data_IF_181621363238
#
_entry.id   IF_181621363238
#
_cell.length_a   1.000
_cell.length_b   1.000
_cell.length_c   1.000
_cell.angle_alpha   90.00
_cell.angle_beta   90.00
_cell.angle_gamma   90.00
#
_symmetry.space_group_name_H-M   'P 1'
#
loop_
_entity.id
_entity.type
_entity.pdbx_description
1 polymer ?
#
# COMPACT_ATOMS: atom_id res chain seq x y z
N UNK A 1 15.75 22.34 25.46
CA UNK A 1 15.35 23.14 24.88
C UNK A 1 13.32 23.62 25.26
N UNK A 2 12.92 25.01 25.19
CA UNK A 2 11.73 25.00 25.28
C UNK A 2 10.85 24.78 24.47
N UNK A 3 9.22 24.68 25.35
CA UNK A 3 8.30 24.31 24.42
C UNK A 3 8.06 25.00 22.93
N UNK A 4 7.97 26.04 23.20
CA UNK A 4 8.19 26.97 21.73
C UNK A 4 9.05 26.04 20.97
N UNK A 5 10.24 26.27 21.28
CA UNK A 5 11.23 25.65 20.17
C UNK A 5 10.91 24.30 19.37
N UNK A 6 10.16 23.10 20.51
CA UNK A 6 9.18 22.03 20.50
C UNK A 6 8.38 22.21 19.55
N UNK A 7 7.51 22.58 19.39
CA UNK A 7 6.66 23.17 18.49
C UNK A 7 6.69 23.49 17.31
N UNK A 8 7.49 24.31 17.42
CA UNK A 8 8.08 24.95 15.57
C UNK A 8 8.95 23.53 15.13
N UNK A 9 9.76 23.23 15.90
CA UNK A 9 10.89 22.19 14.76
C UNK A 9 9.28 20.70 14.66
N UNK A 10 8.48 20.67 15.50
CA UNK A 10 7.29 19.40 14.94
C UNK A 10 6.56 20.42 13.59
N UNK A 11 6.45 21.39 13.49
CA UNK A 11 5.44 22.03 12.64
C UNK A 11 6.24 21.47 11.10
N UNK A 12 7.64 22.34 11.36
CA UNK A 12 8.79 21.79 10.05
C UNK A 12 8.80 21.24 9.68
N UNK A 13 8.77 19.72 10.47
CA UNK A 13 8.98 18.48 10.72
C UNK A 13 7.80 18.05 9.84
N UNK A 14 6.62 18.06 9.97
CA UNK A 14 5.11 17.79 9.15
C UNK A 14 5.11 18.02 7.87
N UNK A 15 5.41 19.62 7.99
CA UNK A 15 6.10 20.58 6.63
C UNK A 15 6.87 19.49 5.18
N UNK A 16 7.60 19.06 6.19
CA UNK A 16 8.72 18.42 5.15
C UNK A 16 8.00 17.00 4.72
N UNK A 17 7.75 17.30 5.98
CA UNK A 17 6.88 15.53 5.48
C UNK A 17 6.20 15.09 4.26
N UNK A 18 5.18 16.22 4.21
CA UNK A 18 4.62 16.59 3.58
C UNK A 18 4.65 17.20 2.31
N UNK A 19 5.88 17.78 1.83
CA UNK A 19 6.53 17.69 1.00
C UNK A 19 7.47 16.94 0.12
N UNK A 20 8.04 16.15 1.36
CA UNK A 20 8.06 14.76 0.34
C UNK A 20 7.07 13.29 -0.07
N UNK A 21 6.07 13.53 0.19
CA UNK A 21 4.63 13.14 0.00
C UNK A 21 4.45 13.72 -1.29
N UNK A 22 4.13 14.86 -1.30
CA UNK A 22 3.92 15.74 -2.94
C UNK A 22 5.25 15.40 -3.97
N UNK A 23 6.30 15.26 -3.74
CA UNK A 23 7.12 14.82 -4.42
C UNK A 23 7.63 13.58 -4.87
N UNK A 24 6.92 12.66 -4.17
CA UNK A 24 6.68 10.88 -4.02
C UNK A 24 5.84 11.03 -5.21
N UNK A 25 4.20 11.44 -4.72
CA UNK A 25 3.26 11.58 -5.82
C UNK A 25 3.91 11.94 -7.19
N UNK A 26 3.82 12.97 -7.35
CA UNK A 26 4.58 13.64 -8.60
C UNK A 26 5.20 12.47 -9.46
N UNK A 27 6.22 12.33 -8.79
CA UNK A 27 7.13 10.66 -9.24
C UNK A 27 6.36 10.20 -9.90
N UNK A 28 5.26 9.04 -8.70
CA UNK A 28 4.49 8.36 -9.76
C UNK A 28 3.85 8.31 -10.71
N UNK A 29 3.19 9.91 -11.13
CA UNK A 29 2.22 10.18 -11.77
C UNK A 29 2.88 10.14 -12.83
N UNK A 30 4.14 11.09 -12.87
CA UNK A 30 4.98 10.92 -14.30
C UNK A 30 5.43 9.52 -14.98
N UNK A 31 6.25 8.93 -14.08
CA UNK A 31 6.30 7.51 -14.51
C UNK A 31 5.50 7.09 -15.15
N UNK A 32 3.63 6.61 -13.95
CA UNK A 32 3.10 6.20 -14.80
C UNK A 32 2.12 6.89 -15.84
N UNK A 33 2.36 7.86 -16.08
CA UNK A 33 1.91 8.81 -17.47
C UNK A 33 3.18 7.92 -18.70
N UNK A 34 4.04 8.54 -18.52
CA UNK A 34 5.29 7.63 -19.30
C UNK A 34 5.39 6.39 -19.67
N UNK A 35 5.05 5.33 -18.90
CA UNK A 35 4.79 4.19 -18.46
C UNK A 35 3.59 3.64 -19.78
N UNK A 36 2.51 4.42 -19.76
CA UNK A 36 1.47 4.33 -20.26
C UNK A 36 1.33 4.94 -22.05
N UNK A 37 2.41 6.41 -22.05
CA UNK A 37 2.45 6.85 -23.50
C UNK A 37 3.41 6.22 -23.93
N UNK A 38 4.31 4.86 -23.89
CA UNK A 38 5.51 4.06 -24.37
C UNK A 38 4.50 2.57 -24.40
N UNK A 39 3.50 2.85 -23.69
CA UNK A 39 2.25 0.92 -24.08
C UNK A 39 2.89 0.39 -23.23
N UNK A 40 3.71 0.54 -22.20
CA UNK A 40 4.11 -0.35 -21.36
C UNK A 40 3.13 -1.31 -20.40
N UNK A 41 1.97 -0.93 -20.10
CA UNK A 41 0.80 -0.63 -19.24
C UNK A 41 -0.24 -1.76 -20.31
N UNK A 42 0.14 -2.42 -21.13
CA UNK A 42 -0.47 -3.18 -22.19
C UNK A 42 -1.81 -2.12 -23.56
N UNK A 43 -2.59 -2.87 -22.50
CA UNK A 43 -3.62 -2.28 -23.31
C UNK A 43 -4.87 -1.06 -22.81
N UNK A 44 -3.96 -0.64 -21.79
CA UNK A 44 -4.26 0.22 -20.77
C UNK A 44 -4.31 1.95 -22.17
N UNK A 45 -5.06 3.10 -21.64
CA UNK A 45 -4.83 4.22 -21.46
C UNK A 45 -5.30 5.03 -20.73
N UNK A 46 -4.72 6.46 -20.81
CA UNK A 46 -4.97 7.64 -19.94
C UNK A 46 -7.12 7.63 -20.32
N UNK A 47 -7.87 7.87 -19.30
CA UNK A 47 -9.26 8.37 -19.28
C UNK A 47 -9.45 9.27 -18.37
N UNK A 48 -8.95 10.20 -17.95
CA UNK A 48 -9.12 11.26 -17.54
C UNK A 48 -7.88 11.72 -17.07
N UNK A 49 -8.60 12.81 -15.99
CA UNK A 49 -7.25 13.59 -15.15
C UNK A 49 -7.10 12.56 -13.93
N UNK A 50 -6.09 12.55 -13.17
CA UNK A 50 -5.84 12.05 -11.89
C UNK A 50 -6.85 12.35 -10.95
N UNK A 51 -7.27 11.81 -9.18
CA UNK A 51 -8.11 12.58 -8.66
C UNK A 51 -7.55 11.96 -7.37
N UNK A 52 -8.36 12.84 -6.27
CA UNK A 52 -6.89 12.73 -5.37
C UNK A 52 -7.84 12.71 -3.80
N UNK A 53 -7.27 12.21 -3.16
CA UNK A 53 -8.23 11.90 -1.72
C UNK A 53 -7.32 12.20 -1.03
N UNK A 54 -7.72 12.74 0.32
CA UNK A 54 -7.30 12.54 1.76
C UNK A 54 -8.36 12.20 2.92
N UNK A 55 -7.62 11.21 3.89
CA UNK A 55 -7.98 11.28 5.32
C UNK A 55 -7.61 11.85 6.28
N UNK A 56 -7.99 12.90 6.95
CA UNK A 56 -8.09 13.77 7.95
C UNK A 56 -7.97 13.48 9.06
N UNK A 57 -6.96 13.61 10.13
CA UNK A 57 -7.14 12.99 11.59
C UNK A 57 -8.54 13.69 12.17
N UNK A 58 -8.86 13.09 13.17
CA UNK A 58 -10.15 14.33 14.24
C UNK A 58 -10.06 15.46 14.28
N UNK A 59 -8.56 15.79 14.88
CA UNK A 59 -7.93 16.72 14.81
C UNK A 59 -8.41 18.02 14.02
N UNK A 60 -8.26 17.40 12.72
CA UNK A 60 -8.31 18.36 11.68
C UNK A 60 -6.64 18.94 11.52
N UNK A 61 -5.79 18.48 11.94
CA UNK A 61 -4.45 19.32 11.86
C UNK A 61 -3.55 18.30 10.90
N UNK A 62 -4.07 17.20 10.41
CA UNK A 62 -3.29 16.51 9.32
C UNK A 62 -3.68 15.77 8.85
N UNK A 63 -2.79 15.06 8.29
CA UNK A 63 -3.48 13.51 7.02
C UNK A 63 -3.21 12.51 7.66
N UNK A 64 -3.95 11.45 8.02
CA UNK A 64 -3.20 9.54 8.15
C UNK A 64 -2.66 9.08 6.84
N UNK A 65 -3.31 9.79 5.83
CA UNK A 65 -3.45 8.87 4.52
C UNK A 65 -3.48 9.55 3.11
N UNK A 66 -3.22 9.65 2.32
CA UNK A 66 -3.07 10.42 1.04
C UNK A 66 -3.46 9.48 0.23
N UNK A 67 -4.33 9.72 -1.31
CA UNK A 67 -4.42 8.92 -2.57
C UNK A 67 -4.63 9.67 -4.00
N UNK A 68 -3.74 9.23 -4.57
CA UNK A 68 -4.11 9.57 -6.14
C UNK A 68 -4.36 8.31 -7.03
N UNK A 69 -5.42 8.67 -7.54
CA UNK A 69 -5.92 7.93 -8.18
C UNK A 69 -6.10 8.05 -10.46
N UNK A 70 -5.42 7.02 -10.78
CA UNK A 70 -5.23 7.25 -12.56
C UNK A 70 -6.42 6.62 -12.94
N UNK A 71 -7.13 7.10 -14.05
CA UNK A 71 -8.09 6.59 -14.50
C UNK A 71 -7.86 5.96 -15.55
N UNK A 72 -7.76 4.54 -15.51
CA UNK A 72 -7.49 3.58 -17.03
C UNK A 72 -9.14 3.38 -17.95
N UNK A 73 -8.74 2.89 -18.92
CA UNK A 73 -9.50 2.54 -20.36
C UNK A 73 -8.88 1.89 -20.67
N UNK A 74 -9.34 0.66 -21.60
CA UNK A 74 -9.03 -0.86 -22.30
C UNK A 74 -9.07 0.01 -23.85
N UNK A 75 -7.51 0.26 -24.75
CA UNK A 75 -7.59 0.77 -26.23
C UNK A 75 -9.17 0.53 -26.97
N UNK A 76 -9.16 -0.86 -26.76
CA UNK A 76 -10.63 -0.93 -27.51
C UNK A 76 -11.99 -0.58 -26.93
N UNK A 77 -11.97 0.12 -25.98
CA UNK A 77 -13.12 1.10 -25.21
C UNK A 77 -13.03 2.40 -25.72
N UNK A 78 -14.63 3.01 -25.88
CA UNK A 78 -14.56 4.68 -26.38
C UNK A 78 -13.65 5.21 -25.14
N UNK A 79 -13.51 6.51 -25.89
CA UNK A 79 -12.14 7.57 -24.70
C UNK A 79 -12.69 7.83 -23.61
N UNK A 80 -14.62 7.89 -23.20
CA UNK A 80 -14.87 8.48 -21.95
C UNK A 80 -15.08 7.47 -20.95
N UNK A 81 -14.76 6.04 -21.25
CA UNK A 81 -15.26 5.06 -20.46
C UNK A 81 -14.23 4.39 -19.42
N UNK A 82 -14.33 4.80 -18.32
CA UNK A 82 -13.22 3.89 -17.23
C UNK A 82 -13.66 2.81 -17.10
N UNK A 83 -12.45 1.82 -16.91
CA UNK A 83 -12.76 0.62 -16.92
C UNK A 83 -12.15 0.16 -15.30
N UNK A 84 -11.06 0.73 -15.13
CA UNK A 84 -10.23 1.12 -13.97
C UNK A 84 -9.51 1.58 -13.62
N UNK A 85 -8.58 1.49 -12.69
CA UNK A 85 -7.77 2.87 -11.96
C UNK A 85 -6.64 2.16 -11.27
N UNK A 86 -5.42 2.97 -11.40
CA UNK A 86 -4.23 2.62 -10.61
C UNK A 86 -4.51 3.57 -9.18
N UNK A 87 -4.29 2.88 -8.36
CA UNK A 87 -4.46 3.50 -6.97
C UNK A 87 -2.87 3.85 -6.59
N UNK A 88 -2.68 4.76 -6.04
CA UNK A 88 -1.80 5.13 -4.90
C UNK A 88 -2.52 5.39 -3.59
N UNK A 89 -2.18 4.57 -2.55
CA UNK A 89 -2.54 5.20 -1.46
C UNK A 89 -1.31 5.11 -0.48
N UNK A 90 -1.08 6.30 -0.04
CA UNK A 90 0.36 6.63 1.05
C UNK A 90 -0.02 7.08 1.88
N UNK A 91 -0.24 5.79 3.41
CA UNK A 91 -0.56 5.69 4.58
C UNK A 91 1.33 6.08 5.22
N UNK A 92 0.50 7.26 6.30
CA UNK A 92 1.88 7.53 7.63
C UNK A 92 1.65 7.22 8.25
N UNK A 93 0.65 6.94 8.96
CA UNK A 93 0.34 6.55 10.26
C UNK A 93 -1.62 5.95 10.53
N UNK A 94 -1.79 5.16 11.19
CA UNK A 94 -3.02 4.97 11.91
C UNK A 94 -3.40 3.49 10.56
N UNK A 95 -4.92 3.48 10.98
CA UNK A 95 -5.25 1.85 10.38
C UNK A 95 -5.30 2.19 8.98
N UNK A 96 -4.00 2.87 8.00
CA UNK A 96 -3.62 2.50 6.97
C UNK A 96 -2.82 1.48 6.68
N UNK A 97 -1.72 1.60 7.76
CA UNK A 97 -0.47 0.99 8.06
C UNK A 97 -1.16 -0.45 8.61
N UNK A 98 -0.41 -1.54 7.59
CA UNK A 98 -0.59 -3.21 7.60
C UNK A 98 -0.10 -3.47 9.94
N UNK A 99 -0.60 -3.89 10.64
CA UNK A 99 -0.13 -4.32 12.11
C UNK A 99 0.88 -5.47 11.60
N UNK A 100 1.81 -6.17 12.17
CA UNK A 100 3.00 -7.10 12.69
C UNK A 100 2.12 -8.27 13.17
N UNK A 101 2.55 -9.32 12.38
CA UNK A 101 2.22 -10.58 13.36
C UNK A 101 3.04 -10.63 14.65
N UNK A 102 2.77 -11.13 16.06
CA UNK A 102 3.21 -11.19 17.12
C UNK A 102 3.64 -9.84 17.80
N UNK A 103 3.49 -8.37 16.93
CA UNK A 103 4.12 -7.00 17.68
C UNK A 103 2.76 -6.48 18.47
N UNK A 104 2.20 -6.26 19.26
CA UNK A 104 1.28 -5.33 20.44
C UNK A 104 1.28 -4.13 19.73
N UNK A 105 2.78 -3.53 19.84
CA UNK A 105 2.92 -1.88 19.51
C UNK A 105 3.90 -1.58 18.70
N UNK A 106 4.23 -2.37 17.77
CA UNK A 106 5.03 -2.33 16.26
C UNK A 106 4.73 -2.16 15.46
N UNK A 107 4.32 -1.36 13.96
CA UNK A 107 4.00 -1.31 12.80
C UNK A 107 4.84 -0.98 11.84
N UNK A 108 4.79 -1.77 10.79
CA UNK A 108 5.63 -1.65 9.65
C UNK A 108 6.07 -0.34 9.26
N UNK A 109 5.89 0.74 9.73
CA UNK A 109 5.96 2.09 9.73
C UNK A 109 5.19 2.49 8.18
N UNK A 110 5.46 3.96 7.70
CA UNK A 110 4.61 4.55 6.38
C UNK A 110 5.13 3.62 5.06
N UNK A 111 4.00 3.63 4.54
CA UNK A 111 3.62 2.41 3.11
C UNK A 111 3.17 2.95 2.47
N UNK A 112 3.47 2.80 0.95
CA UNK A 112 2.41 3.00 -0.42
C UNK A 112 1.57 1.68 -0.86
N UNK A 113 0.47 1.52 -0.53
CA UNK A 113 -0.62 0.52 -1.31
C UNK A 113 -0.42 0.73 -2.99
N UNK A 114 -0.48 0.35 -3.37
CA UNK A 114 -0.27 0.18 -5.06
C UNK A 114 -1.42 -0.42 -5.66
N UNK A 115 -2.66 -0.51 -6.30
CA UNK A 115 -4.02 -0.97 -6.58
C UNK A 115 -3.93 -0.93 -7.88
N UNK A 116 -4.76 -1.86 -8.22
CA UNK A 116 -5.53 -2.09 -9.43
C UNK A 116 -7.07 -2.22 -9.65
N UNK A 117 -7.87 -1.46 -9.12
CA UNK A 117 -9.37 -1.69 -9.14
C UNK A 117 -10.65 -0.79 -10.22
N UNK A 118 -11.76 -1.60 -9.56
CA UNK A 118 -12.54 -0.93 -10.63
C UNK A 118 -12.64 0.55 -10.02
N UNK A 119 -12.97 1.02 -9.30
CA UNK A 119 -12.96 2.52 -8.54
C UNK A 119 -11.58 3.47 -7.86
N UNK A 120 -12.10 4.43 -7.88
CA UNK A 120 -10.94 5.28 -7.40
C UNK A 120 -10.95 5.20 -5.41
N UNK A 121 -9.77 5.94 -5.43
CA UNK A 121 -9.80 5.50 -3.98
C UNK A 121 -10.30 6.54 -3.41
N UNK A 122 -11.11 6.59 -2.41
CA UNK A 122 -12.18 7.71 -1.92
C UNK A 122 -12.07 6.74 -0.22
N UNK A 123 -11.87 7.90 0.63
CA UNK A 123 -11.74 7.87 1.78
C UNK A 123 -13.13 7.90 2.73
N UNK A 124 -13.98 8.62 2.08
CA UNK A 124 -15.52 8.84 2.68
C UNK A 124 -16.62 6.73 2.95
N UNK A 125 -17.21 7.53 4.14
CA UNK A 125 -17.48 6.29 4.48
C UNK A 125 -17.60 4.75 3.82
N UNK A 126 -18.14 4.37 2.66
CA UNK A 126 -18.08 3.43 1.49
C UNK A 126 -17.03 3.60 0.65
N UNK A 127 -15.87 3.62 0.86
CA UNK A 127 -14.92 4.05 0.30
C UNK A 127 -14.29 3.20 -0.42
N UNK A 128 -13.30 2.92 -1.50
CA UNK A 128 -12.30 2.21 -2.30
C UNK A 128 -10.74 2.17 -1.32
N UNK A 129 -10.30 1.52 -0.29
CA UNK A 129 -8.89 1.82 0.12
C UNK A 129 -7.95 1.04 0.79
N UNK A 130 -7.09 0.89 1.10
CA UNK A 130 -6.74 0.10 2.29
C UNK A 130 -6.86 0.61 3.92
N UNK A 131 -7.10 -0.06 4.55
CA UNK A 131 -7.15 -0.55 5.96
C UNK A 131 -7.35 -1.48 6.36
N UNK A 132 -6.77 -1.54 7.96
CA UNK A 132 -6.44 -2.45 9.17
C UNK A 132 -7.22 -2.42 10.16
N UNK A 133 -7.46 -3.21 11.25
CA UNK A 133 -7.94 -4.16 10.55
C UNK A 133 -8.69 -4.05 8.87
N UNK A 134 -8.48 -4.80 7.98
CA UNK A 134 -9.64 -4.88 6.86
C UNK A 134 -11.03 -5.40 6.98
N UNK A 135 -11.93 -4.60 6.49
CA UNK A 135 -13.13 -5.72 6.69
C UNK A 135 -13.48 -6.23 5.00
N UNK A 136 -12.57 -6.76 4.58
CA UNK A 136 -12.46 -7.20 2.76
C UNK A 136 -12.79 -8.52 3.46
N UNK A 137 -13.45 -9.02 2.32
CA UNK A 137 -15.06 -10.25 2.32
C UNK A 137 -13.94 -11.66 1.64
N UNK A 138 -14.91 -12.42 2.45
CA UNK A 138 -14.60 -13.88 2.00
C UNK A 138 -13.85 -14.32 0.54
N UNK A 139 -13.86 -13.05 -0.34
CA UNK A 139 -13.28 -13.25 -1.74
C UNK A 139 -12.16 -13.01 -1.89
N UNK A 140 -11.48 -12.44 -1.19
CA UNK A 140 -10.20 -12.06 -1.16
C UNK A 140 -9.14 -13.00 -1.08
N UNK A 141 -8.22 -13.25 -1.79
CA UNK A 141 -7.35 -14.22 -2.29
C UNK A 141 -6.03 -13.32 -1.61
N UNK A 142 -5.14 -14.12 -0.53
CA UNK A 142 -3.29 -13.49 -0.60
C UNK A 142 -2.74 -14.49 -1.57
N UNK A 143 -2.24 -14.29 -2.71
CA UNK A 143 -1.73 -15.14 -3.24
C UNK A 143 0.04 -14.71 -3.20
N UNK A 144 0.76 -15.82 -2.88
CA UNK A 144 2.04 -16.09 -2.86
C UNK A 144 2.74 -15.13 -1.74
N UNK A 145 1.43 -15.02 -0.32
CA UNK A 145 1.54 -14.28 0.32
C UNK A 145 2.14 -12.39 0.24
N UNK A 146 1.71 -11.78 -0.76
CA UNK A 146 2.32 -10.50 -0.99
C UNK A 146 0.97 -9.98 -1.89
N UNK A 147 0.69 -10.81 -2.43
CA UNK A 147 -0.54 -9.78 -3.38
C UNK A 147 -1.69 -10.19 -2.90
N UNK A 148 -2.56 -9.50 -2.63
CA UNK A 148 -4.51 -9.34 -2.48
C UNK A 148 -4.89 -9.34 -3.86
N UNK A 149 -5.35 -9.98 -4.16
CA UNK A 149 -6.58 -10.37 -5.22
C UNK A 149 -7.42 -11.04 -4.92
N UNK A 150 -8.64 -10.20 -5.92
CA UNK A 150 -9.95 -10.32 -5.97
C UNK A 150 -10.26 -10.88 -7.28
N UNK A 151 -10.28 -12.00 -7.66
CA UNK A 151 -10.89 -12.40 -9.01
C UNK A 151 -11.72 -11.72 -9.47
N UNK A 152 -12.04 -11.54 -10.56
CA UNK A 152 -13.19 -10.92 -10.78
C UNK A 152 -14.24 -12.38 -12.33
N UNK A 153 -14.79 -12.73 -10.93
CA UNK A 153 -15.76 -14.10 -11.84
C UNK A 153 -16.17 -13.44 -13.15
N UNK A 154 -16.51 -12.38 -13.10
CA UNK A 154 -17.70 -11.85 -14.20
C UNK A 154 -16.91 -11.96 -15.66
N UNK A 155 -17.37 -12.05 -16.65
CA UNK A 155 -16.34 -11.93 -18.17
C UNK A 155 -16.07 -10.32 -18.67
N UNK A 156 -15.39 -10.52 -18.18
CA UNK A 156 -15.12 -8.67 -19.03
C UNK A 156 -14.89 -7.76 -18.38
N UNK A 157 -14.42 -8.07 -17.20
CA UNK A 157 -13.51 -7.45 -15.95
C UNK A 157 -12.54 -7.76 -15.76
N UNK A 158 -11.62 -7.13 -15.37
CA UNK A 158 -10.11 -7.25 -14.91
C UNK A 158 -10.30 -7.73 -13.57
N UNK A 159 -9.45 -8.20 -13.04
CA UNK A 159 -8.82 -8.86 -11.85
C UNK A 159 -8.40 -7.59 -11.08
N UNK A 160 -8.90 -7.36 -10.01
CA UNK A 160 -8.76 -6.20 -9.02
C UNK A 160 -7.36 -6.92 -8.05
N UNK A 161 -6.26 -6.20 -7.33
CA UNK A 161 -5.19 -6.49 -6.60
C UNK A 161 -4.89 -5.21 -6.09
N UNK A 162 -3.75 -5.45 -5.09
CA UNK A 162 -3.18 -4.56 -4.61
C UNK A 162 -2.15 -5.35 -3.68
N UNK A 163 -1.06 -4.64 -3.66
CA UNK A 163 0.66 -4.82 -2.97
C UNK A 163 0.95 -3.60 -2.28
N UNK A 164 1.60 -3.78 -1.46
CA UNK A 164 2.55 -2.58 -0.89
C UNK A 164 3.83 -2.58 -0.64
N UNK A 165 4.56 -1.42 -0.55
CA UNK A 165 5.70 -1.04 -0.60
C UNK A 165 5.83 -0.43 1.10
N UNK A 166 6.81 -0.75 1.50
CA UNK A 166 7.52 0.35 2.82
C UNK A 166 8.28 1.42 2.14
N UNK A 167 7.53 3.11 2.19
CA UNK A 167 7.70 4.04 1.92
C UNK A 167 9.53 4.33 2.21
N UNK A 168 10.02 3.57 3.41
CA UNK A 168 11.50 4.42 4.08
C UNK A 168 12.40 3.06 2.99
N UNK A 169 12.08 2.50 1.72
CA UNK A 169 12.50 1.91 1.17
C UNK A 169 12.57 2.19 -0.03
N UNK A 170 12.20 3.45 -0.25
CA UNK A 170 11.90 3.81 -1.72
C UNK A 170 12.61 5.45 -1.87
N UNK A 171 13.61 5.15 -1.78
CA UNK A 171 14.73 6.24 -1.38
C UNK A 171 15.49 6.87 -2.95
N UNK A 172 14.66 6.54 -3.74
CA UNK A 172 15.36 7.10 -4.76
C UNK A 172 14.27 7.10 -6.62
N UNK A 173 14.59 7.39 -7.71
CA UNK A 173 13.43 7.48 -8.96
C UNK A 173 13.54 5.97 -9.26
N UNK A 174 15.08 5.38 -9.25
CA UNK A 174 15.11 4.14 -9.55
C UNK A 174 14.61 2.89 -8.60
N UNK A 175 14.41 3.32 -7.25
CA UNK A 175 13.77 2.39 -6.36
C UNK A 175 12.32 2.55 -6.63
N UNK A 176 11.85 3.80 -7.01
CA UNK A 176 9.88 4.11 -7.44
C UNK A 176 9.90 2.93 -8.36
N UNK A 177 10.95 2.79 -9.36
CA UNK A 177 11.14 2.20 -10.91
C UNK A 177 10.44 0.87 -10.54
N UNK A 178 11.51 0.39 -9.79
CA UNK A 178 11.85 -1.09 -9.69
C UNK A 178 11.08 -1.95 -8.44
N UNK A 179 10.30 -0.84 -7.28
CA UNK A 179 9.51 -1.29 -6.89
C UNK A 179 8.76 -1.19 -6.39
N UNK A 180 7.78 -0.13 -8.06
CA UNK A 180 6.54 -0.23 -7.66
C UNK A 180 5.78 -0.20 -9.57
N UNK A 181 6.46 0.58 -10.01
CA UNK A 181 6.22 0.70 -12.04
C UNK A 181 6.44 -0.38 -12.44
N UNK A 182 7.69 -1.33 -12.50
CA UNK A 182 7.94 -1.98 -13.06
C UNK A 182 6.70 -3.21 -12.56
N UNK A 183 6.63 -3.91 -11.28
CA UNK A 183 5.46 -4.86 -10.88
C UNK A 183 3.88 -4.17 -11.36
N UNK A 184 3.98 -2.84 -11.52
CA UNK A 184 2.76 -2.58 -12.07
C UNK A 184 2.44 -3.19 -13.60
N UNK A 185 3.86 -2.97 -14.09
CA UNK A 185 3.68 -3.41 -15.64
C UNK A 185 3.48 -5.22 -15.68
N UNK A 186 4.52 -5.71 -15.05
CA UNK A 186 4.19 -7.31 -14.64
C UNK A 186 3.09 -7.39 -14.66
N UNK A 187 2.21 -7.36 -13.31
CA UNK A 187 0.90 -7.45 -13.04
C UNK A 187 -0.34 -7.11 -14.35
N UNK A 188 -0.54 -5.97 -14.76
CA UNK A 188 -0.86 -5.53 -15.79
C UNK A 188 -1.27 -6.81 -17.37
N UNK A 189 0.20 -7.02 -17.13
CA UNK A 189 0.58 -8.17 -18.51
C UNK A 189 0.12 -9.36 -17.97
N UNK A 190 -0.40 -9.61 -17.13
CA UNK A 190 -0.61 -11.13 -16.49
C UNK A 190 0.39 -11.82 -15.84
N UNK A 191 1.26 -11.28 -15.64
CA UNK A 191 2.40 -11.80 -14.73
C UNK A 191 2.34 -12.56 -13.47
N UNK A 192 2.52 -13.87 -12.93
CA UNK A 192 2.36 -14.24 -11.89
C UNK A 192 2.58 -13.55 -10.74
N UNK A 193 2.23 -13.23 -9.54
CA UNK A 193 2.76 -12.25 -8.44
C UNK A 193 3.80 -12.76 -8.26
N UNK A 194 4.60 -14.02 -8.21
CA UNK A 194 6.18 -14.14 -7.62
C UNK A 194 6.67 -13.68 -8.47
N UNK A 195 7.15 -13.50 -9.59
CA UNK A 195 7.32 -12.85 -10.83
C UNK A 195 7.57 -11.18 -10.79
N UNK A 196 5.97 -10.95 -10.49
CA UNK A 196 6.37 -9.11 -10.68
C UNK A 196 6.53 -9.08 -9.23
N UNK A 197 6.50 -9.55 -8.17
CA UNK A 197 6.66 -8.64 -6.89
C UNK A 197 7.45 -9.85 -6.23
N UNK A 198 9.04 -9.97 -6.65
CA UNK A 198 9.58 -11.05 -6.32
C UNK A 198 9.88 -10.93 -4.83
N UNK A 199 10.60 -12.10 -3.76
CA UNK A 199 10.71 -11.94 -2.56
C UNK A 199 11.94 -10.80 -2.16
N UNK A 200 12.51 -10.73 -3.34
CA UNK A 200 13.76 -10.05 -2.77
C UNK A 200 13.40 -7.97 -3.65
N UNK A 201 12.33 -7.99 -3.92
CA UNK A 201 12.07 -6.56 -4.20
C UNK A 201 12.16 -5.88 -2.50
N UNK A 202 12.91 -4.95 -2.66
CA UNK A 202 13.25 -3.85 -1.47
C UNK A 202 11.30 -3.56 -1.34
N UNK A 203 11.66 -2.99 0.37
CA UNK A 203 10.17 -2.80 0.91
C UNK A 203 8.96 -3.39 0.40
N UNK A 204 8.74 -5.11 -0.59
CA UNK A 204 7.81 -5.44 0.32
C UNK A 204 7.25 -5.65 1.11
N UNK A 205 6.09 -5.86 0.96
CA UNK A 205 4.91 -6.13 2.40
C UNK A 205 4.66 -7.76 1.96
N UNK A 206 4.89 -8.58 3.27
CA UNK A 206 4.41 -9.76 3.20
C UNK A 206 2.75 -9.93 4.02
N UNK A 207 1.92 -10.46 3.96
CA UNK A 207 0.74 -10.42 4.43
C UNK A 207 0.67 -12.08 4.58
N UNK A 208 0.05 -12.18 5.94
CA UNK A 208 -0.74 -13.50 6.65
C UNK A 208 -2.23 -13.37 6.84
N UNK A 209 -3.16 -14.23 6.53
CA UNK A 209 -4.47 -13.93 6.96
C UNK A 209 -4.25 -14.88 8.29
N UNK A 210 -5.27 -14.27 9.22
CA UNK A 210 -5.05 -14.42 10.85
C UNK A 210 -6.78 -14.69 11.14
N UNK A 211 -7.41 -15.87 11.48
CA UNK A 211 -8.81 -15.89 11.81
C UNK A 211 -8.85 -15.31 13.33
N UNK A 212 -9.75 -14.48 13.97
CA UNK A 212 -9.91 -13.79 14.77
C UNK A 212 -10.94 -14.64 15.91
N UNK A 213 -11.62 -15.54 15.52
CA UNK A 213 -12.95 -16.07 15.58
C UNK A 213 -14.22 -15.36 15.65
N UNK A 214 -15.01 -14.70 16.67
CA UNK A 214 -16.09 -13.85 16.61
C UNK A 214 -15.64 -12.72 15.85
N UNK A 215 -14.66 -11.98 16.01
CA UNK A 215 -13.95 -10.41 15.62
C UNK A 215 -13.87 -10.74 14.01
N UNK A 216 -13.94 -11.85 13.19
CA UNK A 216 -14.02 -12.27 11.93
C UNK A 216 -12.24 -12.36 11.48
N UNK A 217 -12.01 -12.55 9.93
CA UNK A 217 -10.93 -12.80 9.42
C UNK A 217 -10.21 -11.45 9.34
N UNK A 218 -8.66 -11.47 9.30
CA UNK A 218 -7.68 -10.09 9.49
C UNK A 218 -6.35 -10.53 8.70
N UNK A 219 -5.95 -9.18 8.01
CA UNK A 219 -4.67 -9.57 7.39
C UNK A 219 -3.58 -8.76 8.60
N UNK A 220 -3.00 -9.36 8.76
CA UNK A 220 -1.32 -9.06 9.36
C UNK A 220 0.04 -8.92 8.42
N UNK A 221 0.74 -7.68 8.28
CA UNK A 221 2.19 -8.32 7.68
C UNK A 221 2.80 -9.03 8.51
N UNK A 222 3.69 -9.70 7.84
CA UNK A 222 4.54 -10.59 8.15
C UNK A 222 5.76 -10.06 7.43
N UNK A 223 7.30 -10.66 8.47
CA UNK A 223 8.06 -9.85 8.36
C UNK A 223 8.88 -10.98 6.78
N UNK A 224 9.62 -10.61 5.78
CA UNK A 224 10.06 -11.33 4.73
C UNK A 224 10.84 -12.51 5.00
N UNK A 225 10.31 -13.51 4.11
CA UNK A 225 10.53 -15.38 4.23
C UNK A 225 11.84 -15.37 4.17
N UNK A 226 12.40 -16.06 5.09
CA UNK A 226 13.94 -16.22 5.61
C UNK A 226 14.43 -15.21 6.47
N UNK A 227 13.44 -14.50 6.85
CA UNK A 227 14.42 -13.79 7.78
C UNK A 227 14.13 -14.24 9.32
N UNK A 228 14.79 -14.92 9.96
CA UNK A 228 14.81 -15.15 11.38
C UNK A 228 13.71 -14.15 12.14
N UNK A 229 12.29 -14.49 12.92
CA UNK A 229 11.70 -14.06 14.03
C UNK A 229 13.08 -13.61 14.82
N UNK A 230 13.39 -12.23 15.54
CA UNK A 230 14.03 -12.44 16.83
C UNK A 230 12.61 -12.61 17.63
N UNK A 231 12.75 -13.89 18.11
CA UNK A 231 12.16 -13.75 19.65
C UNK A 231 12.44 -13.50 20.69
N UNK A 232 11.39 -12.12 21.06
CA UNK A 232 12.03 -11.28 22.16
C UNK A 232 12.42 -12.09 23.65
N UNK A 233 13.72 -12.08 23.47
CA UNK A 233 14.81 -12.84 24.83
C UNK A 233 13.61 -12.49 25.83
N UNK A 234 12.92 -14.36 26.39
CA UNK A 234 12.60 -13.80 27.57
C UNK A 234 13.55 -13.76 28.50
N UNK A 235 13.58 -13.00 29.13
CA UNK A 235 14.91 -12.88 30.54
C UNK A 235 13.90 -14.03 31.44
N UNK A 236 15.34 -15.40 30.97
CA UNK A 236 14.63 -15.73 32.43
C UNK A 236 15.21 -15.88 33.48
N UNK A 237 14.90 -15.44 34.38
CA UNK A 237 15.05 -14.81 35.32
C UNK A 237 15.55 -15.79 36.53
N UNK A 238 16.71 -16.16 36.44
CA UNK A 238 17.27 -17.27 37.92
C UNK A 238 16.25 -17.36 38.88
N UNK A 239 15.31 -18.25 39.26
CA UNK A 239 15.10 -18.99 40.24
C UNK A 239 16.31 -19.20 40.77
N UNK A 240 17.07 -18.10 41.96
CA UNK A 240 17.73 -19.01 42.85
C UNK A 240 16.91 -19.17 44.47
N UNK A 241 16.76 -20.69 44.48
CA UNK A 241 16.34 -20.90 45.92
C UNK A 241 17.00 -20.77 47.07
N UNK A 242 16.37 -20.92 48.02
CA UNK A 242 16.90 -20.71 49.81
C UNK A 242 18.37 -21.90 49.42
N UNK A 243 18.96 -21.68 50.47
CA UNK A 243 18.86 -21.76 51.94
C UNK A 243 20.31 -20.44 52.50
#
# INVERSE_FOLDING_TARGET
MNAGTKIVRSFELVESIWSQVQELTNSLSAMTEAALEKGEFGQLRSAGPWREAWDETASGWGSTKYAMSFPAAGKRRRNDTIDAWINYQISLFGSGIPPLVGATQESLGPVVHVSFWHYETDFLESGFYVEFPSAWDDSTEIKESRLLFWDSEKEGQLPQWTFSIRLLDLNSEDALRKSIIEPVRALLSGSQPALALPEDLPGLVFYEGHDRGDAGWTLLAKDRPGNPTQEPAIAAGAGSGAE
#
